data_IF_366148997944
#
_entry.id   IF_366148997944
#
_cell.length_a   1.000
_cell.length_b   1.000
_cell.length_c   1.000
_cell.angle_alpha   90.00
_cell.angle_beta   90.00
_cell.angle_gamma   90.00
#
_symmetry.space_group_name_H-M   'P 1'
#
loop_
_entity.id
_entity.type
_entity.pdbx_description
1 polymer ?
#
# COMPACT_ATOMS: atom_id res chain seq x y z
N UNK A 1 18.87 -6.00 -4.20
CA UNK A 1 18.85 -5.83 -2.81
C UNK A 1 19.26 -4.42 -2.51
N UNK A 2 18.94 -3.08 -2.06
CA UNK A 2 19.38 -1.79 -1.03
C UNK A 2 20.57 -2.62 -0.17
N UNK A 3 22.06 -1.41 -0.25
CA UNK A 3 22.43 -1.50 0.53
C UNK A 3 21.86 -0.96 2.56
N UNK A 4 22.95 -1.24 3.60
CA UNK A 4 21.92 -0.89 4.32
C UNK A 4 22.02 0.77 4.75
N UNK A 5 23.45 1.29 4.47
CA UNK A 5 23.09 3.38 3.83
C UNK A 5 22.27 3.46 3.46
N UNK A 6 21.47 2.95 2.13
CA UNK A 6 20.33 3.66 1.11
C UNK A 6 18.61 3.16 1.53
N UNK A 7 18.96 2.11 2.69
CA UNK A 7 17.54 1.78 3.19
C UNK A 7 17.34 3.08 4.31
N UNK A 8 18.20 3.46 5.28
CA UNK A 8 18.29 4.45 6.24
C UNK A 8 18.16 6.05 5.81
N UNK A 9 19.05 6.12 4.03
CA UNK A 9 18.63 7.63 3.34
C UNK A 9 16.71 7.64 3.54
N UNK A 10 16.60 6.19 2.50
CA UNK A 10 14.68 6.20 2.56
C UNK A 10 13.75 6.69 3.51
N UNK A 11 14.47 6.08 4.75
CA UNK A 11 13.72 5.80 6.31
C UNK A 11 13.64 7.68 6.65
N UNK A 12 14.77 7.74 6.32
CA UNK A 12 14.81 9.65 7.00
C UNK A 12 13.95 10.44 5.94
N UNK A 13 13.42 10.44 5.13
CA UNK A 13 12.59 10.79 4.00
C UNK A 13 10.77 10.43 5.14
N UNK A 14 10.86 9.69 5.21
CA UNK A 14 9.55 9.23 5.91
C UNK A 14 9.17 9.99 7.39
N UNK A 15 10.22 10.03 7.97
CA UNK A 15 10.50 10.90 9.52
C UNK A 15 11.43 12.26 9.62
N UNK A 16 10.66 13.12 8.29
CA UNK A 16 11.93 14.35 8.08
C UNK A 16 11.58 15.39 9.46
N UNK A 17 10.32 15.20 9.88
CA UNK A 17 10.15 16.07 10.89
C UNK A 17 10.69 15.67 12.58
N UNK A 18 11.31 14.68 12.57
CA UNK A 18 11.70 14.27 13.70
C UNK A 18 13.33 13.80 13.91
N UNK A 19 13.63 14.41 14.78
CA UNK A 19 15.69 13.97 14.90
C UNK A 19 15.76 12.74 15.37
N UNK A 20 15.58 12.09 14.88
CA UNK A 20 15.34 10.22 14.97
C UNK A 20 16.59 9.64 14.15
N UNK A 21 17.21 8.87 14.72
CA UNK A 21 18.16 7.89 14.33
C UNK A 21 17.44 6.72 12.92
N UNK A 22 18.14 6.76 11.86
CA UNK A 22 17.14 5.96 11.13
C UNK A 22 17.44 4.23 11.15
N UNK A 23 18.36 4.08 11.46
CA UNK A 23 18.69 3.00 12.86
C UNK A 23 17.69 2.49 13.49
N UNK A 24 17.48 3.22 14.53
CA UNK A 24 16.22 2.64 15.54
C UNK A 24 15.16 2.74 14.85
N UNK A 25 14.31 4.28 13.92
CA UNK A 25 13.39 3.78 13.20
C UNK A 25 13.42 2.03 12.71
N UNK A 26 14.28 1.93 11.63
CA UNK A 26 14.42 0.23 11.02
C UNK A 26 14.28 -0.91 12.85
N UNK A 27 15.10 -0.57 13.40
CA UNK A 27 15.31 -1.95 14.44
C UNK A 27 13.56 -1.84 15.06
N UNK A 28 12.87 -0.32 15.65
CA UNK A 28 11.57 -0.54 15.76
C UNK A 28 10.43 -1.16 15.03
N UNK A 29 10.32 -0.71 13.57
CA UNK A 29 9.86 -1.47 12.88
C UNK A 29 10.23 -3.30 12.56
N UNK A 30 11.22 -3.67 12.42
CA UNK A 30 11.70 -5.24 12.93
C UNK A 30 11.59 -5.58 14.24
N UNK A 31 10.97 -5.28 14.66
CA UNK A 31 10.78 -5.49 16.22
C UNK A 31 11.82 -6.06 17.06
N UNK A 32 12.81 -5.46 16.93
CA UNK A 32 14.24 -5.50 17.51
C UNK A 32 14.09 -5.02 18.52
N UNK A 33 13.30 -3.39 18.59
CA UNK A 33 13.06 -2.72 19.65
C UNK A 33 11.80 -2.30 19.86
N UNK A 34 11.24 -2.09 21.13
CA UNK A 34 9.86 -2.12 21.91
C UNK A 34 9.08 -0.91 21.86
N UNK A 35 10.09 0.26 22.26
CA UNK A 35 9.74 2.12 22.22
C UNK A 35 10.71 2.36 21.18
N UNK A 36 9.83 3.74 20.51
CA UNK A 36 10.36 4.54 20.11
C UNK A 36 9.65 5.98 20.32
N UNK A 37 10.15 6.78 21.15
CA UNK A 37 9.78 7.87 21.66
C UNK A 37 8.33 7.95 21.86
N UNK A 38 7.72 8.78 20.92
CA UNK A 38 5.82 8.68 21.14
C UNK A 38 5.18 8.32 19.80
N UNK A 39 5.93 7.21 19.03
CA UNK A 39 5.64 6.77 18.02
C UNK A 39 4.98 5.01 17.89
N UNK A 40 4.12 5.16 18.04
CA UNK A 40 3.93 3.67 17.91
C UNK A 40 3.73 2.59 16.39
N UNK A 41 4.22 1.85 16.18
CA UNK A 41 4.06 0.87 15.15
C UNK A 41 3.42 0.88 13.87
N UNK A 42 2.07 1.34 13.79
CA UNK A 42 1.30 1.61 13.59
C UNK A 42 0.66 3.13 12.64
N UNK A 43 1.60 3.93 13.40
CA UNK A 43 1.76 5.41 13.37
C UNK A 43 3.01 5.47 11.68
N UNK A 44 4.10 4.68 12.04
CA UNK A 44 4.97 4.26 11.08
C UNK A 44 4.70 3.69 10.10
N UNK A 45 4.25 2.32 10.18
CA UNK A 45 3.16 1.75 9.15
C UNK A 45 2.52 2.90 7.90
N UNK A 46 2.01 3.37 8.84
CA UNK A 46 0.65 4.47 8.04
C UNK A 46 1.58 5.02 7.24
N UNK A 47 2.73 5.80 7.75
CA UNK A 47 3.47 6.75 7.27
C UNK A 47 4.40 6.07 5.92
N UNK A 48 4.86 4.94 6.47
CA UNK A 48 5.69 3.91 5.22
C UNK A 48 4.19 4.05 4.15
N UNK A 49 3.40 3.55 4.05
CA UNK A 49 2.64 3.05 2.97
C UNK A 49 2.20 4.01 2.30
N UNK A 50 2.37 5.06 2.73
CA UNK A 50 1.59 6.86 2.38
C UNK A 50 2.76 7.19 1.25
N UNK A 51 3.88 7.38 1.90
CA UNK A 51 4.89 7.92 1.39
C UNK A 51 5.97 7.43 0.61
N UNK A 52 6.18 6.01 0.45
CA UNK A 52 7.27 5.37 0.03
C UNK A 52 6.18 4.80 -1.36
N UNK A 53 7.15 4.26 -2.51
CA UNK A 53 6.67 3.44 -3.43
C UNK A 53 6.73 2.17 -2.99
N UNK A 54 6.08 0.81 -3.85
CA UNK A 54 5.29 -0.01 -3.43
C UNK A 54 6.97 -1.04 -3.61
N UNK A 55 8.15 -0.67 -4.60
CA UNK A 55 9.24 -0.95 -4.86
C UNK A 55 10.56 -0.80 -3.77
N UNK A 56 10.26 0.25 -3.00
CA UNK A 56 11.04 0.92 -1.95
C UNK A 56 10.40 -0.18 -0.78
N UNK A 57 9.62 0.24 -0.17
CA UNK A 57 8.64 -0.81 0.48
C UNK A 57 9.61 -2.61 0.36
N UNK A 58 9.34 -2.78 -0.64
CA UNK A 58 9.90 -4.60 -0.76
C UNK A 58 11.13 -4.50 -1.12
N UNK A 59 12.06 -3.35 -1.04
CA UNK A 59 13.20 -3.39 -0.93
C UNK A 59 13.93 -3.29 0.43
N UNK A 60 13.21 -2.58 1.00
CA UNK A 60 13.64 -2.26 2.67
C UNK A 60 13.34 -3.13 3.29
N UNK A 61 12.07 -3.79 3.49
CA UNK A 61 11.86 -4.80 4.22
C UNK A 61 11.20 -6.39 3.67
N UNK A 62 11.49 -7.09 4.50
CA UNK A 62 10.95 -8.68 4.41
C UNK A 62 9.46 -8.51 4.16
N UNK A 63 9.09 -9.62 3.39
CA UNK A 63 8.06 -10.01 2.91
C UNK A 63 6.62 -10.11 4.80
N UNK A 64 7.59 -10.64 5.63
CA UNK A 64 6.80 -10.73 6.98
C UNK A 64 6.00 -9.50 7.63
N UNK A 65 7.70 -8.60 7.16
CA UNK A 65 7.29 -7.27 7.84
C UNK A 65 6.28 -6.49 6.72
N UNK A 66 6.37 -6.51 5.86
CA UNK A 66 5.47 -5.94 4.47
C UNK A 66 3.68 -6.85 5.24
N UNK A 67 3.86 -7.98 5.54
CA UNK A 67 2.33 -8.55 5.56
C UNK A 67 2.07 -7.91 7.18
N UNK A 68 2.68 -7.84 7.84
CA UNK A 68 2.24 -6.89 9.23
C UNK A 68 1.81 -5.50 9.10
N UNK A 69 2.77 -4.73 8.01
CA UNK A 69 2.25 -3.14 7.73
C UNK A 69 0.90 -3.33 6.73
N UNK A 70 0.27 -4.61 5.90
CA UNK A 70 -0.82 -4.35 5.70
C UNK A 70 -2.11 -5.18 6.57
N UNK A 71 -1.84 -5.12 7.43
CA UNK A 71 -2.79 -5.53 9.20
C UNK A 71 -4.43 -4.48 8.59
N UNK A 72 -5.43 -5.38 8.59
CA UNK A 72 -7.05 -3.95 8.08
C UNK A 72 -6.66 -2.91 9.11
N UNK A 73 -6.58 -2.87 9.96
CA UNK A 73 -6.08 -2.11 11.16
C UNK A 73 -5.41 -0.23 10.52
N UNK A 74 -4.54 -1.01 9.59
CA UNK A 74 -3.38 -0.11 8.62
C UNK A 74 -3.98 0.51 7.88
N UNK A 75 -4.93 -0.42 7.12
CA UNK A 75 -4.77 -0.37 5.83
C UNK A 75 -6.17 0.90 5.88
N UNK A 76 -7.02 0.70 6.90
CA UNK A 76 -8.39 1.16 7.14
C UNK A 76 -7.96 2.88 7.66
N UNK A 77 -6.53 2.75 8.70
CA UNK A 77 -6.11 4.09 9.04
C UNK A 77 -5.20 5.01 7.53
N UNK A 78 -4.86 4.52 6.66
CA UNK A 78 -4.53 5.78 5.73
C UNK A 78 -5.66 6.53 5.01
N UNK A 79 -5.08 7.64 4.88
CA UNK A 79 -5.78 8.66 4.61
C UNK A 79 -7.01 8.76 3.43
N UNK A 80 -6.23 8.16 2.11
CA UNK A 80 -6.93 8.44 1.03
C UNK A 80 -7.63 6.80 0.24
N UNK A 81 -8.55 6.61 0.24
CA UNK A 81 -10.20 5.72 -0.02
C UNK A 81 -9.14 4.70 -1.41
N UNK A 82 -8.46 5.89 -2.29
CA UNK A 82 -7.51 5.02 -3.23
C UNK A 82 -6.32 4.09 -2.99
N UNK A 83 -5.82 4.33 -1.87
CA UNK A 83 -4.81 3.89 -1.19
C UNK A 83 -5.07 2.60 -0.44
N UNK A 84 -6.36 2.71 0.09
CA UNK A 84 -6.89 2.05 1.06
C UNK A 84 -7.54 0.83 0.21
N UNK A 85 -7.98 1.11 -1.30
CA UNK A 85 -8.19 -0.43 -2.25
C UNK A 85 -7.35 -0.94 -2.68
N UNK A 86 -5.88 -0.15 -3.22
CA UNK A 86 -4.42 -0.63 -3.42
C UNK A 86 -3.99 -1.59 -3.07
N UNK A 87 -3.94 -1.20 -1.20
CA UNK A 87 -3.52 -2.03 -0.09
C UNK A 87 -4.42 -3.08 0.09
N UNK A 88 -5.60 -3.25 0.34
CA UNK A 88 -6.68 -3.80 0.26
C UNK A 88 -6.62 -5.40 -0.80
N UNK A 89 -6.29 -4.68 -1.58
CA UNK A 89 -5.89 -5.71 -3.09
C UNK A 89 -4.65 -6.78 -2.72
N UNK A 90 -3.52 -5.58 -2.65
CA UNK A 90 -2.28 -5.88 -2.10
C UNK A 90 -2.28 -7.00 -1.23
N UNK A 91 -3.04 -7.06 -0.32
CA UNK A 91 -3.25 -7.42 0.90
C UNK A 91 -3.61 -8.99 0.22
N UNK A 92 -5.04 -8.92 -0.27
CA UNK A 92 -5.66 -10.46 -0.59
C UNK A 92 -4.55 -11.71 -1.22
N UNK A 93 -3.96 -10.62 -2.42
CA UNK A 93 -3.00 -10.80 -3.34
C UNK A 93 -2.07 -11.80 -2.62
N UNK A 94 -1.33 -11.27 -1.48
CA UNK A 94 -0.24 -11.51 -0.47
C UNK A 94 -0.80 -12.79 0.81
N UNK A 95 -2.06 -12.90 0.47
CA UNK A 95 -2.79 -13.85 1.52
C UNK A 95 -3.22 -14.73 0.71
N UNK A 96 -3.51 -14.78 -0.60
CA UNK A 96 -4.10 -15.57 -1.17
C UNK A 96 -5.43 -15.64 -0.53
N UNK A 97 -6.10 -14.67 -0.39
CA UNK A 97 -7.81 -14.24 -0.52
C UNK A 97 -8.22 -14.09 -2.04
N UNK A 98 -9.86 -13.62 -1.81
CA UNK A 98 -10.68 -14.05 -3.15
C UNK A 98 -10.47 -12.64 -3.00
N UNK A 99 -10.12 -12.22 -4.34
CA UNK A 99 -9.96 -10.76 -5.39
C UNK A 99 -11.23 -9.93 -5.55
N UNK A 100 -11.54 -8.62 -5.22
CA UNK A 100 -12.36 -8.15 -6.12
C UNK A 100 -12.31 -8.10 -7.06
N UNK A 101 -13.90 -8.44 -8.14
CA UNK A 101 -13.59 -8.15 -9.73
C UNK A 101 -12.85 -6.96 -9.73
N UNK A 102 -12.10 -6.96 -10.36
CA UNK A 102 -11.23 -5.95 -11.47
C UNK A 102 -12.16 -4.65 -11.85
N UNK A 103 -11.96 -3.36 -11.15
CA UNK A 103 -12.73 -1.94 -11.80
C UNK A 103 -12.35 -1.98 -13.31
N UNK A 104 -11.49 -2.39 -13.99
CA UNK A 104 -11.04 -2.37 -15.19
C UNK A 104 -12.08 -3.14 -16.21
N UNK A 105 -12.42 -4.64 -15.09
CA UNK A 105 -13.60 -5.37 -15.74
C UNK A 105 -14.47 -4.89 -16.21
N UNK A 106 -15.12 -3.86 -15.11
CA UNK A 106 -16.07 -2.91 -15.35
C UNK A 106 -16.42 -2.21 -16.74
N UNK A 107 -15.32 -1.12 -16.33
CA UNK A 107 -15.11 -0.02 -17.11
C UNK A 107 -15.30 -0.53 -18.83
N UNK A 108 -14.72 -1.71 -18.77
CA UNK A 108 -14.78 -2.41 -20.18
C UNK A 108 -16.37 -2.75 -20.68
N UNK A 109 -17.10 -3.70 -19.88
CA UNK A 109 -18.20 -3.96 -19.26
C UNK A 109 -19.41 -2.55 -20.06
N UNK A 110 -19.52 -1.52 -19.24
CA UNK A 110 -19.71 -0.14 -19.07
C UNK A 110 -19.96 0.00 -21.02
N UNK A 111 -18.53 0.27 -21.31
CA UNK A 111 -18.31 0.80 -22.35
C UNK A 111 -19.24 0.05 -23.75
N UNK A 112 -18.94 -1.65 -23.55
CA UNK A 112 -19.81 -2.67 -24.40
C UNK A 112 -21.20 -2.70 -24.26
N UNK A 113 -21.91 -2.64 -22.75
CA UNK A 113 -23.44 -2.11 -22.75
C UNK A 113 -24.05 -2.03 -23.91
N UNK A 114 -23.38 -0.94 -24.94
CA UNK A 114 -23.82 -0.57 -26.38
C UNK A 114 -23.04 -1.42 -27.46
N UNK A 115 -23.52 -2.58 -27.51
CA UNK A 115 -22.81 -3.42 -28.90
C UNK A 115 -22.49 -2.39 -29.93
N UNK A 116 -21.26 -1.97 -30.64
CA UNK A 116 -21.40 -1.30 -31.53
C UNK A 116 -22.30 -1.05 -32.57
N UNK A 117 -22.83 -2.40 -32.59
CA UNK A 117 -24.44 -2.51 -33.40
C UNK A 117 -26.03 -2.13 -32.25
N UNK A 118 -26.16 -1.81 -31.75
CA UNK A 118 -27.21 -0.87 -31.03
C UNK A 118 -27.74 -0.35 -31.69
N UNK A 119 -27.30 0.77 -31.98
CA UNK A 119 -27.76 1.63 -32.97
C UNK A 119 -28.22 1.57 -34.65
N UNK A 120 -28.19 0.01 -34.52
CA UNK A 120 -28.82 -0.31 -36.04
C UNK A 120 -30.46 -0.55 -35.56
N UNK A 121 -30.69 -1.35 -34.55
CA UNK A 121 -31.81 -1.86 -34.30
C UNK A 121 -32.99 -0.49 -33.62
N UNK A 122 -32.30 0.39 -33.19
CA UNK A 122 -33.40 1.71 -32.63
C UNK A 122 -33.75 2.86 -33.23
N UNK A 123 -33.63 2.16 -34.67
CA UNK A 123 -34.31 3.37 -35.81
C UNK A 123 -35.80 2.82 -36.42
N UNK A 124 -36.38 2.80 -35.56
CA UNK A 124 -37.69 2.95 -36.00
C UNK A 124 -38.95 4.01 -34.92
N UNK A 125 -39.34 4.64 -35.78
CA UNK A 125 -40.26 5.57 -35.15
C UNK A 125 -40.19 6.63 -34.47
#
# INVERSE_FOLDING_TARGET
MLNESEKYDILKRIIWDYQIESKDIYDFITCKQNNLYHFTREMLYTRILERLSWYEILDCFSIDIVKQMLDKRIINSLRTQSMREKYDYTRRLLFNETLPVSKWYNRDIQRNRYPLLSNRWYCHK
#
